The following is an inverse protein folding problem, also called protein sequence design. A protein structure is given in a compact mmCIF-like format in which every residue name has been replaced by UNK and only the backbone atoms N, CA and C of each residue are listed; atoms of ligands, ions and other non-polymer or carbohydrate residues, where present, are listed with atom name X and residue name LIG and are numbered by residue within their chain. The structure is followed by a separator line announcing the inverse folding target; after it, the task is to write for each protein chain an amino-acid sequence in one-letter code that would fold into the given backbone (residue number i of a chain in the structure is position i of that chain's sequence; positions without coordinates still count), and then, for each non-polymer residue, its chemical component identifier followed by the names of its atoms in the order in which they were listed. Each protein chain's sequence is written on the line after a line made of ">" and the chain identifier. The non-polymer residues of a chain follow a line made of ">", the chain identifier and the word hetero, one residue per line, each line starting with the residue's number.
data_IF_037455964928
#
_entry.id   IF_037455964928
#
_cell.length_a   1.000
_cell.length_b   1.000
_cell.length_c   1.000
_cell.angle_alpha   90.00
_cell.angle_beta   90.00
_cell.angle_gamma   90.00
#
_symmetry.space_group_name_H-M   'P 1'
#
loop_
_entity.id
_entity.type
_entity.pdbx_description
1 polymer ?
#
# COMPACT_ATOMS: atom_id res chain seq x y z
N UNK A 1 9.68 -5.71 -10.27
CA UNK A 1 8.81 -6.54 -9.72
C UNK A 1 7.69 -6.62 -10.68
N UNK A 2 7.21 -7.94 -11.08
CA UNK A 2 5.90 -8.16 -11.88
C UNK A 2 4.55 -7.47 -11.16
N UNK A 3 4.14 -6.43 -10.85
CA UNK A 3 3.04 -5.76 -10.53
C UNK A 3 1.90 -6.82 -9.50
N UNK A 4 0.76 -7.23 -9.88
CA UNK A 4 -0.27 -7.91 -9.47
C UNK A 4 -0.31 -9.13 -9.42
N UNK A 5 -0.02 -10.43 -9.56
CA UNK A 5 -0.25 -11.30 -9.46
C UNK A 5 -1.05 -12.74 -9.10
N UNK A 6 -1.74 -13.33 -9.50
CA UNK A 6 -2.71 -14.67 -9.16
C UNK A 6 -1.84 -15.61 -9.15
N UNK A 7 -1.74 -16.62 -8.06
CA UNK A 7 -0.91 -17.99 -8.18
C UNK A 7 -1.86 -18.96 -8.09
N UNK A 8 -1.80 -20.13 -8.16
CA UNK A 8 -2.55 -21.25 -8.41
C UNK A 8 -2.05 -22.70 -9.10
N UNK A 9 -1.78 -23.41 -7.50
CA UNK A 9 -0.73 -24.40 -7.61
C UNK A 9 0.58 -24.17 -8.45
N UNK A 10 0.76 -24.57 -9.89
CA UNK A 10 2.01 -23.64 -10.47
C UNK A 10 1.64 -22.92 -11.16
N UNK A 11 0.70 -22.58 -11.76
CA UNK A 11 0.35 -21.43 -12.44
C UNK A 11 0.13 -19.87 -11.83
N UNK A 12 1.30 -19.06 -12.57
CA UNK A 12 1.09 -17.57 -12.62
C UNK A 12 0.51 -16.96 -13.53
N UNK A 13 -0.58 -15.96 -13.12
CA UNK A 13 -0.98 -14.75 -14.12
C UNK A 13 -0.63 -13.55 -13.20
N UNK A 14 -0.54 -12.82 -14.59
CA UNK A 14 -0.43 -11.52 -14.48
C UNK A 14 -1.48 -10.75 -14.03
N UNK A 15 -2.44 -10.45 -12.93
CA UNK A 15 -3.57 -9.37 -13.13
C UNK A 15 -3.37 -7.97 -13.78
N UNK A 16 -2.52 -7.06 -13.56
CA UNK A 16 -2.02 -5.82 -13.72
C UNK A 16 -0.61 -5.41 -13.68
N UNK A 17 0.28 -4.78 -14.20
CA UNK A 17 1.22 -4.12 -14.22
C UNK A 17 1.49 -2.80 -13.63
N UNK A 18 0.04 -1.74 -14.24
CA UNK A 18 0.46 -0.56 -14.35
C UNK A 18 -0.75 0.04 -13.82
N UNK A 19 -1.23 1.49 -13.51
CA UNK A 19 -2.81 1.71 -13.21
C UNK A 19 -1.88 3.94 -13.69
N UNK A 20 -2.95 4.12 -14.10
CA UNK A 20 -3.01 5.51 -14.93
C UNK A 20 -1.43 5.95 -15.42
N UNK A 21 -1.08 5.08 -16.32
CA UNK A 21 0.11 4.98 -17.44
C UNK A 21 1.12 4.85 -16.59
N UNK A 22 1.23 4.50 -15.28
CA UNK A 22 2.20 4.77 -14.69
C UNK A 22 2.55 2.81 -14.09
N UNK A 23 3.91 2.18 -14.99
CA UNK A 23 3.78 1.10 -14.23
C UNK A 23 4.62 0.77 -12.94
N UNK A 24 3.94 -0.39 -12.19
CA UNK A 24 4.53 -0.75 -11.13
C UNK A 24 5.93 -1.15 -10.61
N UNK A 25 6.66 -0.33 -9.84
CA UNK A 25 7.86 -0.60 -9.60
C UNK A 25 8.32 -1.57 -8.32
N UNK A 26 7.65 -1.18 -7.23
CA UNK A 26 8.08 -1.71 -5.82
C UNK A 26 6.15 -2.43 -5.12
N UNK A 27 5.81 -3.00 -5.71
CA UNK A 27 4.48 -3.80 -5.12
C UNK A 27 5.01 -4.65 -3.67
N UNK A 28 4.18 -4.06 -2.46
CA UNK A 28 4.17 -4.48 -1.05
C UNK A 28 3.32 -5.62 -0.57
N UNK A 29 2.31 -5.12 0.08
CA UNK A 29 1.23 -5.65 -0.14
C UNK A 29 -0.18 -6.13 -0.70
N UNK A 30 -1.23 -6.78 -0.27
CA UNK A 30 -2.03 -7.53 -0.57
C UNK A 30 -2.87 -7.74 0.02
N UNK A 31 -4.06 -7.27 -0.04
CA UNK A 31 -5.34 -7.89 0.98
C UNK A 31 -6.70 -7.91 -0.06
N UNK A 32 -7.61 -8.85 -0.01
CA UNK A 32 -8.66 -9.31 -0.38
C UNK A 32 -10.35 -9.26 0.12
N UNK A 33 -10.78 -7.71 -0.29
CA UNK A 33 -12.27 -7.75 0.36
C UNK A 33 -13.28 -9.34 0.00
N UNK A 34 -14.30 -9.50 1.39
CA UNK A 34 -15.42 -10.25 0.73
C UNK A 34 -15.96 -10.49 -0.30
N UNK A 35 -16.31 -9.63 -1.11
CA UNK A 35 -16.83 -9.03 -2.90
C UNK A 35 -15.58 -9.90 -3.92
N UNK A 36 -14.38 -9.76 -3.17
CA UNK A 36 -13.40 -10.16 -4.58
C UNK A 36 -12.71 -8.52 -4.74
N UNK A 37 -12.75 -8.00 -4.42
CA UNK A 37 -12.03 -6.69 -4.59
C UNK A 37 -10.83 -6.74 -4.00
N UNK A 38 -9.08 -6.75 -4.86
CA UNK A 38 -8.39 -6.89 -4.43
C UNK A 38 -7.89 -5.63 -3.91
N UNK A 39 -7.47 -5.31 -2.65
CA UNK A 39 -6.22 -4.17 -2.55
C UNK A 39 -5.02 -4.14 -2.15
N UNK A 40 -3.81 -2.94 -2.63
CA UNK A 40 -2.52 -3.57 -2.71
C UNK A 40 -2.11 -2.09 -2.74
N UNK A 41 -0.43 -2.23 -2.62
CA UNK A 41 -0.04 -0.77 -2.27
C UNK A 41 1.53 -1.20 -3.62
N UNK A 42 1.80 -0.04 -3.93
CA UNK A 42 3.31 0.22 -4.49
C UNK A 42 3.86 1.06 -4.18
N UNK A 43 5.01 0.78 -3.13
CA UNK A 43 5.25 1.44 -2.18
C UNK A 43 6.21 2.91 -3.40
N UNK A 44 6.61 2.32 -4.01
CA UNK A 44 7.11 3.90 -5.06
C UNK A 44 7.34 3.23 -6.34
N UNK A 45 6.23 4.14 -7.53
CA UNK A 45 6.27 3.63 -8.98
C UNK A 45 7.37 4.08 -9.13
N UNK A 46 8.42 4.86 -8.38
CA UNK A 46 10.07 5.36 -9.86
C UNK A 46 10.92 3.94 -9.24
N UNK A 47 11.16 3.69 -7.90
CA UNK A 47 12.47 2.75 -7.40
C UNK A 47 11.60 1.69 -7.37
N UNK A 48 12.37 0.39 -7.65
CA UNK A 48 12.12 -1.25 -7.30
C UNK A 48 13.24 -1.60 -6.06
N UNK A 49 12.81 -3.00 -5.85
CA UNK A 49 13.56 -3.29 -4.12
C UNK A 49 15.08 -3.23 -4.47
N UNK A 50 15.49 -3.25 -5.24
CA UNK A 50 17.12 -2.87 -5.53
C UNK A 50 17.50 -1.65 -5.10
N UNK A 51 16.82 -0.81 -5.48
CA UNK A 51 16.92 0.68 -5.57
C UNK A 51 16.18 1.57 -4.16
N UNK A 52 15.08 0.74 -3.48
CA UNK A 52 14.51 0.85 -2.90
C UNK A 52 14.87 2.40 -1.92
N UNK A 53 16.63 2.45 -0.97
CA UNK A 53 16.87 2.90 -0.34
C UNK A 53 17.07 4.66 -1.03
N UNK A 54 17.18 4.51 -2.61
CA UNK A 54 16.73 6.01 -2.89
C UNK A 54 15.91 6.16 -2.84
N UNK A 55 14.56 5.76 -2.72
CA UNK A 55 13.35 6.28 -2.78
C UNK A 55 13.44 7.21 -0.97
N UNK A 56 14.08 6.33 -0.30
CA UNK A 56 13.95 6.49 0.92
C UNK A 56 14.79 8.10 0.93
N UNK A 57 15.85 8.28 0.80
CA UNK A 57 16.87 9.53 0.25
C UNK A 57 16.40 10.33 -0.89
N UNK A 58 15.53 10.33 -1.53
CA UNK A 58 14.73 11.32 -2.55
C UNK A 58 13.69 12.23 -1.42
N UNK A 59 13.06 11.31 -0.28
CA UNK A 59 12.74 11.69 0.34
C UNK A 59 10.68 12.73 -0.38
N UNK A 60 10.59 11.39 -1.54
CA UNK A 60 9.28 12.50 -2.41
C UNK A 60 8.62 11.22 -2.35
N UNK A 61 7.09 11.72 -2.25
CA UNK A 61 5.89 10.68 -1.45
C UNK A 61 5.33 10.04 -3.74
N UNK A 62 6.31 8.93 -3.98
CA UNK A 62 6.21 7.95 -5.11
C UNK A 62 5.26 6.75 -5.09
N UNK A 63 4.44 6.60 -3.53
CA UNK A 63 3.73 5.44 -3.47
C UNK A 63 2.20 6.02 -3.31
N UNK A 64 1.24 4.24 -3.76
CA UNK A 64 0.65 4.27 -3.88
C UNK A 64 -0.26 3.61 -3.51
N UNK A 65 -1.77 3.65 -3.04
CA UNK A 65 -2.54 2.66 -2.89
C UNK A 65 -3.38 2.58 -3.83
N UNK A 66 -4.05 1.43 -4.12
CA UNK A 66 -4.96 0.89 -4.99
C UNK A 66 -5.52 -0.03 -5.08
N UNK A 67 -6.99 -0.18 -5.82
CA UNK A 67 -7.83 -1.66 -5.83
C UNK A 67 -7.64 -1.74 -7.60
N UNK A 68 -7.76 -3.48 -7.49
CA UNK A 68 -8.12 -4.34 -8.28
C UNK A 68 -9.60 -4.48 -8.29
N UNK A 69 -10.06 -4.43 -9.62
CA UNK A 69 -11.63 -5.61 -9.57
C UNK A 69 -10.95 -6.51 -10.39
N UNK A 70 -11.38 -8.18 -10.03
CA UNK A 70 -10.83 -8.81 -11.31
C UNK A 70 -12.22 -9.28 -12.20
N UNK A 71 -13.33 -8.81 -11.62
CA UNK A 71 -14.70 -8.83 -12.68
C UNK A 71 -14.30 -8.14 -13.94
N UNK A 72 -14.08 -6.98 -13.91
CA UNK A 72 -13.42 -5.32 -14.75
C UNK A 72 -12.45 -5.75 -15.04
N UNK A 73 -11.72 -6.03 -14.71
CA UNK A 73 -10.18 -6.26 -14.53
C UNK A 73 -9.21 -4.96 -14.37
N UNK A 74 -9.75 -4.04 -13.63
CA UNK A 74 -9.72 -2.65 -13.48
C UNK A 74 -9.21 -2.51 -12.13
N UNK A 75 -8.01 -1.92 -12.55
CA UNK A 75 -6.97 -1.06 -11.39
C UNK A 75 -7.56 0.08 -11.19
N UNK A 76 -8.03 0.95 -10.25
CA UNK A 76 -7.65 2.46 -9.36
C UNK A 76 -7.01 2.52 -8.64
N UNK A 77 -6.39 3.63 -8.61
CA UNK A 77 -5.53 4.36 -7.75
C UNK A 77 -6.62 4.80 -6.34
N UNK A 78 -6.48 4.52 -5.73
CA UNK A 78 -6.80 4.79 -4.37
C UNK A 78 -6.83 6.48 -3.74
N UNK A 79 -5.33 6.17 -3.49
CA UNK A 79 -4.78 7.62 -2.62
C UNK A 79 -3.25 7.27 -3.51
N UNK A 80 -2.75 8.57 -3.87
CA UNK A 80 -1.37 8.62 -4.96
C UNK A 80 -0.77 9.69 -3.78
N UNK A 81 0.58 9.88 -4.24
CA UNK A 81 1.51 10.63 -3.72
C UNK A 81 1.53 10.84 -2.36
N UNK A 82 1.52 9.21 -1.61
CA UNK A 82 1.98 9.11 -0.74
C UNK A 82 3.47 8.32 -0.54
N UNK A 83 4.52 8.39 0.46
CA UNK A 83 5.62 8.07 1.12
C UNK A 83 5.30 6.47 1.46
N UNK A 84 5.94 5.87 0.76
CA UNK A 84 6.71 4.37 0.58
C UNK A 84 5.41 3.58 1.26
N UNK A 85 3.78 3.17 0.53
CA UNK A 85 3.09 2.55 0.90
C UNK A 85 3.27 0.99 0.72
N UNK A 86 3.59 0.42 2.46
CA UNK A 86 4.17 -0.90 2.76
C UNK A 86 2.89 -2.03 2.97
N UNK A 87 2.51 -2.13 3.80
CA UNK A 87 1.01 -2.83 4.43
C UNK A 87 -0.70 -2.74 4.15
N UNK A 88 -1.16 -3.57 4.10
CA UNK A 88 -2.66 -3.52 3.26
C UNK A 88 -3.37 -4.44 4.56
N UNK A 89 -4.48 -4.18 5.06
CA UNK A 89 -5.26 -4.79 5.70
C UNK A 89 -7.15 -4.54 5.17
N UNK A 90 -7.88 -5.22 4.69
CA UNK A 90 -9.12 -5.00 4.89
C UNK A 90 -9.39 -5.05 6.57
N UNK A 91 -10.30 -4.50 6.87
CA UNK A 91 -11.11 -4.97 7.95
C UNK A 91 -12.56 -5.38 8.24
N UNK A 92 -12.50 -6.30 9.46
CA UNK A 92 -13.12 -7.35 9.61
C UNK A 92 -14.79 -7.10 9.39
N UNK A 93 -15.06 -5.89 9.95
CA UNK A 93 -16.94 -4.92 9.13
C UNK A 93 -16.91 -4.76 7.85
N UNK A 94 -15.61 -4.64 6.83
CA UNK A 94 -15.59 -4.36 5.41
C UNK A 94 -15.73 -3.19 5.12
N UNK A 95 -15.68 -1.90 6.18
CA UNK A 95 -15.74 -0.62 6.43
C UNK A 95 -15.25 0.31 5.86
N UNK A 96 -13.89 -0.31 6.03
CA UNK A 96 -12.73 0.30 5.42
C UNK A 96 -11.14 -0.58 5.39
N UNK A 97 -10.36 0.48 4.29
CA UNK A 97 -9.10 -0.59 4.02
C UNK A 97 -8.31 0.06 4.60
N UNK A 98 -7.30 -0.53 5.68
CA UNK A 98 -5.95 -0.28 6.44
C UNK A 98 -4.94 0.05 5.50
N UNK A 99 -3.96 1.02 5.38
CA UNK A 99 -3.07 0.79 5.20
C UNK A 99 -1.23 1.80 5.83
N UNK A 100 -0.74 1.31 5.23
CA UNK A 100 0.46 2.00 6.06
C UNK A 100 0.97 2.67 5.24
N UNK A 101 1.96 3.85 5.85
CA UNK A 101 2.67 5.02 4.95
C UNK A 101 3.85 5.27 6.20
N UNK A 102 5.11 5.41 5.57
CA UNK A 102 5.75 6.13 6.63
C UNK A 102 6.95 7.39 5.57
N UNK A 103 6.99 7.88 6.57
CA UNK A 103 7.63 9.30 6.11
C UNK A 103 8.92 8.96 7.19
N UNK A 104 9.99 8.70 6.35
CA UNK A 104 11.78 8.59 6.96
C UNK A 104 11.58 10.49 6.86
N UNK A 105 12.14 11.01 7.95
CA UNK A 105 12.57 12.44 8.18
C UNK A 105 13.74 12.30 7.59
N UNK A 106 14.17 13.19 6.08
CA UNK A 106 15.11 14.33 6.47
C UNK A 106 14.07 15.60 6.72
N UNK A 107 13.71 15.61 7.86
CA UNK A 107 12.97 17.23 8.17
C UNK A 107 14.26 17.17 8.94
N UNK A 108 14.90 18.32 8.95
CA UNK A 108 15.93 18.99 9.77
C UNK A 108 15.83 19.16 10.88
N UNK A 109 14.48 18.88 11.56
CA UNK A 109 13.93 19.48 12.95
C UNK A 109 14.23 18.30 13.69
N UNK A 110 14.63 17.05 13.75
CA UNK A 110 15.23 16.00 14.83
C UNK A 110 13.88 14.89 14.88
N UNK A 111 12.89 15.04 14.38
CA UNK A 111 11.38 14.33 15.63
C UNK A 111 11.33 13.04 15.14
N UNK A 112 12.30 12.43 14.22
CA UNK A 112 12.09 10.87 14.53
C UNK A 112 11.13 10.58 13.29
N UNK A 113 11.40 8.80 12.93
CA UNK A 113 10.63 8.56 11.82
C UNK A 113 8.86 8.74 12.94
N UNK A 114 7.61 9.07 11.95
CA UNK A 114 6.88 8.63 12.45
C UNK A 114 6.14 8.07 11.27
N UNK A 115 5.37 6.92 11.01
CA UNK A 115 4.45 5.91 10.52
C UNK A 115 3.00 6.35 10.98
N UNK A 116 2.41 6.76 9.85
CA UNK A 116 0.80 6.31 9.80
C UNK A 116 0.09 5.69 9.27
N UNK A 117 -0.72 4.61 10.25
CA UNK A 117 -1.83 3.92 9.80
C UNK A 117 -2.80 4.91 8.94
N UNK A 118 -3.56 4.71 7.89
CA UNK A 118 -4.37 5.22 7.06
C UNK A 118 -5.41 4.50 7.41
N UNK A 119 -6.95 5.22 6.96
CA UNK A 119 -8.09 4.23 6.56
C UNK A 119 -8.55 5.01 5.75
N UNK A 120 -9.30 3.80 4.51
CA UNK A 120 -10.09 4.63 3.52
C UNK A 120 -11.63 3.43 3.24
N UNK A 121 -11.98 4.76 3.69
CA UNK A 121 -13.50 4.21 3.59
C UNK A 121 -14.10 4.17 2.24
N UNK A 122 -14.52 5.47 1.95
CA UNK A 122 -14.76 6.16 0.12
C UNK A 122 -13.45 6.52 -0.28
N UNK A 123 -13.61 5.89 -2.07
CA UNK A 123 -12.27 6.64 -2.49
C UNK A 123 -12.04 8.33 -2.07
N UNK A 124 -11.28 8.56 -2.46
CA UNK A 124 -10.30 9.89 -2.27
C UNK A 124 -10.74 10.40 -0.39
N UNK A 125 -11.36 9.63 0.46
CA UNK A 125 -11.39 10.19 1.79
C UNK A 125 -10.10 9.71 2.56
N UNK A 126 -8.97 9.82 3.17
CA UNK A 126 -7.73 9.18 3.57
C UNK A 126 -7.94 9.61 5.37
N UNK A 127 -8.43 8.96 6.04
CA UNK A 127 -8.32 9.52 7.37
C UNK A 127 -7.58 8.79 8.53
N UNK A 128 -6.71 9.10 9.34
CA UNK A 128 -5.76 8.50 10.36
C UNK A 128 -6.64 7.92 10.76
N UNK A 129 -5.60 6.42 11.18
CA UNK A 129 -6.19 5.61 11.64
C UNK A 129 -5.31 5.32 13.52
N UNK A 130 -4.31 5.36 12.98
CA UNK A 130 -3.22 5.38 14.29
C UNK A 130 -2.08 6.41 13.72
N UNK A 131 -1.23 6.97 14.87
CA UNK A 131 -0.10 7.68 14.36
C UNK A 131 0.99 7.69 15.73
N UNK A 132 2.27 7.95 15.32
CA UNK A 132 3.36 8.21 16.16
C UNK A 132 3.67 6.87 17.18
N UNK A 133 3.73 5.81 16.13
CA UNK A 133 3.79 4.47 16.28
C UNK A 133 5.80 3.89 16.06
N UNK A 134 5.86 3.69 17.42
CA UNK A 134 7.46 3.29 17.46
C UNK A 134 8.22 2.39 16.49
N UNK A 135 9.14 3.19 15.43
CA UNK A 135 10.59 2.51 14.40
C UNK A 135 9.51 2.47 12.98
N UNK A 136 9.42 2.10 12.07
CA UNK A 136 8.64 1.76 10.97
C UNK A 136 8.70 0.21 10.42
N UNK A 137 7.15 0.08 11.02
CA UNK A 137 6.46 -1.44 10.79
C UNK A 137 6.49 -1.31 9.48
N UNK A 138 6.19 -2.56 9.19
CA UNK A 138 6.64 -3.21 7.76
C UNK A 138 5.19 -3.26 6.79
N UNK A 139 4.83 -4.25 7.74
CA UNK A 139 3.14 -5.07 7.39
C UNK A 139 2.16 -4.86 8.25
N UNK A 140 1.26 -4.22 8.22
CA UNK A 140 -0.31 -4.85 9.20
C UNK A 140 -0.71 -6.02 8.88
N UNK A 141 -1.42 -6.45 9.86
CA UNK A 141 -2.65 -8.18 9.88
C UNK A 141 -3.48 -7.84 10.94
N UNK A 142 -4.89 -8.05 10.38
CA UNK A 142 -5.78 -8.29 11.17
C UNK A 142 -5.75 -9.56 11.95
N UNK A 143 -6.24 -9.81 13.43
CA UNK A 143 -5.91 -11.17 14.09
C UNK A 143 -7.21 -11.88 14.24
N UNK A 144 -8.18 -11.42 13.47
CA UNK A 144 -9.31 -12.15 13.60
C UNK A 144 -10.21 -11.44 14.54
N UNK A 145 -9.75 -10.67 15.91
CA UNK A 145 -10.10 -10.45 17.20
C UNK A 145 -10.35 -9.28 17.58
N UNK A 146 -10.44 -8.13 16.27
CA UNK A 146 -10.55 -6.68 16.24
C UNK A 146 -9.48 -6.13 16.52
N UNK A 147 -7.78 -6.96 16.34
CA UNK A 147 -6.32 -6.51 16.43
C UNK A 147 -6.02 -6.56 15.08
N UNK A 148 -4.26 -5.61 14.97
CA UNK A 148 -3.69 -5.19 13.91
C UNK A 148 -2.61 -5.20 14.29
#
# INVERSE_FOLDING_TARGET
>A
MLGLLRITGNSTLLLTDEADGRKFKLTEAVDIAEDGIIYFTDASCKYNLKDYIFDDLEGKPHGRFMSFDPKTKTTRVLVSDIYFANGVAVSFDQAYVVFYIYNLPFDVAGEGVKSITSKVRNPGSVDKFIDDLPGVPDNIHYDGQGIY
#
